data_IF_038119533455
#
_entry.id   IF_038119533455
#
_cell.length_a   1.000
_cell.length_b   1.000
_cell.length_c   1.000
_cell.angle_alpha   90.00
_cell.angle_beta   90.00
_cell.angle_gamma   90.00
#
_symmetry.space_group_name_H-M   'P 1'
#
loop_
_entity.id
_entity.type
_entity.pdbx_description
1 polymer ?
#
# COMPACT_ATOMS: atom_id res chain seq x y z
N UNK A 1 8.56 31.09 75.10
CA UNK A 1 9.26 29.54 75.45
C UNK A 1 9.16 28.77 74.88
N UNK A 2 9.96 28.23 73.27
CA UNK A 2 9.50 26.79 73.12
C UNK A 2 7.93 26.30 72.41
N UNK A 3 7.90 25.75 71.44
CA UNK A 3 8.19 25.59 70.47
C UNK A 3 7.57 24.66 69.23
N UNK A 4 8.25 24.51 67.82
CA UNK A 4 7.32 24.16 66.93
C UNK A 4 6.65 22.77 67.11
N UNK A 5 5.22 22.28 65.81
CA UNK A 5 5.86 21.11 65.38
C UNK A 5 4.91 21.77 63.48
N UNK A 6 5.64 21.29 62.71
CA UNK A 6 5.24 21.33 61.68
C UNK A 6 5.11 20.05 60.99
N UNK A 7 4.08 19.51 60.37
CA UNK A 7 3.59 18.04 59.76
C UNK A 7 3.56 18.44 58.58
N UNK A 8 4.69 18.48 58.25
CA UNK A 8 4.65 18.45 56.35
C UNK A 8 4.67 16.52 56.26
N UNK A 9 3.43 16.45 55.50
CA UNK A 9 2.78 15.08 54.92
C UNK A 9 3.94 15.34 53.28
N UNK A 10 4.27 14.15 53.01
CA UNK A 10 4.88 13.90 52.07
C UNK A 10 3.85 13.67 50.19
N UNK A 11 3.89 15.07 49.65
CA UNK A 11 3.34 14.62 48.61
C UNK A 11 3.78 14.32 47.33
N UNK A 12 5.05 13.44 47.81
CA UNK A 12 5.85 13.45 46.37
C UNK A 12 5.23 11.58 46.63
N UNK A 13 4.39 10.64 47.19
CA UNK A 13 3.87 9.64 47.50
C UNK A 13 3.18 9.27 46.05
N UNK A 14 1.89 10.15 46.09
CA UNK A 14 1.17 10.57 45.24
C UNK A 14 0.92 10.46 43.80
N UNK A 15 2.20 11.00 43.40
CA UNK A 15 2.46 11.18 41.87
C UNK A 15 2.93 9.64 41.48
N UNK A 16 3.55 9.24 42.26
CA UNK A 16 4.38 8.07 41.67
C UNK A 16 3.31 6.62 41.66
N UNK A 17 2.48 6.39 42.24
CA UNK A 17 1.18 5.90 42.31
C UNK A 17 0.29 6.36 40.89
N UNK A 18 -0.08 7.61 41.06
CA UNK A 18 -1.05 7.72 39.56
C UNK A 18 0.10 7.26 38.52
N UNK A 19 1.08 7.57 38.15
CA UNK A 19 1.82 7.43 36.94
C UNK A 19 2.33 5.41 36.60
N UNK A 20 2.41 5.22 37.93
CA UNK A 20 2.33 3.52 38.21
C UNK A 20 1.05 2.94 37.61
N UNK A 21 -0.30 3.58 38.04
CA UNK A 21 -1.75 3.21 37.99
C UNK A 21 -1.71 3.46 36.61
N UNK A 22 -1.54 4.80 35.84
CA UNK A 22 -1.95 5.19 34.34
C UNK A 22 -1.22 4.02 33.20
N UNK A 23 0.25 4.03 33.72
CA UNK A 23 1.09 2.74 33.22
C UNK A 23 0.53 1.12 33.12
N UNK A 24 -0.24 0.81 33.98
CA UNK A 24 -0.78 -0.52 34.19
C UNK A 24 -2.06 -0.44 33.47
N UNK A 25 -2.85 0.86 33.63
CA UNK A 25 -3.95 1.26 32.62
C UNK A 25 -3.52 1.03 31.39
N UNK A 26 -2.61 1.56 31.08
CA UNK A 26 -1.91 1.25 29.64
C UNK A 26 -1.55 0.12 28.78
N UNK A 27 -1.11 -0.23 29.64
CA UNK A 27 -0.49 -2.19 29.41
C UNK A 27 -1.77 -2.86 29.54
N UNK A 28 -2.62 -3.03 30.43
CA UNK A 28 -3.99 -3.68 30.42
C UNK A 28 -4.89 -3.63 29.20
N UNK A 29 -5.08 -1.59 28.67
CA UNK A 29 -5.44 -1.01 27.26
C UNK A 29 -5.23 -1.72 26.18
N UNK A 30 -3.56 -2.43 26.29
CA UNK A 30 -2.71 -3.30 25.13
C UNK A 30 -2.98 -4.69 25.55
N UNK A 31 -3.72 -4.56 26.36
CA UNK A 31 -4.83 -5.66 25.94
C UNK A 31 -4.20 -6.60 24.58
N UNK A 32 -3.66 -7.78 24.24
CA UNK A 32 -3.13 -8.24 22.82
C UNK A 32 -4.07 -7.24 21.73
N UNK A 33 -4.06 -6.40 21.04
CA UNK A 33 -4.63 -5.97 19.86
C UNK A 33 -4.10 -6.52 18.83
N UNK A 34 -4.96 -7.57 18.13
CA UNK A 34 -4.56 -8.09 16.78
C UNK A 34 -4.70 -7.52 15.71
N UNK A 35 -4.10 -7.47 15.01
CA UNK A 35 -4.35 -6.78 13.37
C UNK A 35 -3.67 -7.65 12.71
N UNK A 36 -4.33 -7.38 11.35
CA UNK A 36 -4.02 -8.16 10.16
C UNK A 36 -3.64 -7.23 9.12
N UNK A 37 -2.77 -7.74 8.33
CA UNK A 37 -2.17 -6.97 7.19
C UNK A 37 -2.40 -7.93 5.97
N UNK A 38 -3.74 -7.33 4.94
CA UNK A 38 -3.66 -7.24 4.03
C UNK A 38 -3.16 -7.14 2.61
N UNK A 39 -1.79 -7.92 1.94
CA UNK A 39 -1.82 -7.05 0.79
C UNK A 39 -2.76 -6.73 -0.24
N UNK A 40 -2.17 -6.20 -0.99
CA UNK A 40 -3.63 -5.55 -2.32
C UNK A 40 -3.29 -6.75 -3.64
N UNK A 41 -2.04 -6.38 -4.37
CA UNK A 41 -1.66 -7.54 -5.42
C UNK A 41 -1.73 -9.51 -4.73
N UNK A 42 -2.37 -10.28 -5.56
CA UNK A 42 -2.28 -11.64 -5.09
C UNK A 42 -3.49 -11.93 -3.91
N UNK A 43 -3.77 -11.18 -2.93
CA UNK A 43 -4.72 -11.13 -1.61
C UNK A 43 -6.00 -10.57 -2.40
N UNK A 44 -5.98 -8.94 -2.15
CA UNK A 44 -7.23 -8.43 -2.34
C UNK A 44 -7.88 -8.13 -3.88
N UNK A 45 -6.39 -8.08 -4.45
CA UNK A 45 -6.79 -8.29 -6.44
C UNK A 45 -6.13 -9.66 -6.55
N UNK A 46 -6.82 -10.97 -7.07
CA UNK A 46 -6.47 -12.07 -7.14
C UNK A 46 -5.40 -12.24 -8.18
N UNK A 47 -5.34 -10.94 -8.82
CA UNK A 47 -4.02 -11.14 -10.09
C UNK A 47 -3.02 -10.85 -8.95
N UNK A 48 -1.42 -11.03 -9.71
CA UNK A 48 -0.34 -10.06 -9.28
C UNK A 48 0.22 -10.01 -10.49
N UNK A 49 1.35 -8.56 -10.18
CA UNK A 49 1.65 -7.82 -11.22
C UNK A 49 2.52 -8.59 -12.18
N UNK A 50 3.45 -9.76 -12.23
CA UNK A 50 3.80 -10.81 -13.19
C UNK A 50 2.38 -11.20 -14.30
N UNK A 51 1.46 -11.31 -13.99
CA UNK A 51 0.41 -12.51 -14.26
C UNK A 51 -0.26 -11.65 -15.34
N UNK A 52 0.06 -9.81 -15.24
CA UNK A 52 -0.94 -8.60 -15.79
C UNK A 52 -0.20 -8.50 -17.00
N UNK A 53 1.19 -8.64 -16.67
CA UNK A 53 2.53 -8.35 -17.17
C UNK A 53 2.50 -9.90 -18.86
N UNK A 54 2.31 -11.02 -18.29
CA UNK A 54 2.48 -12.20 -18.51
C UNK A 54 1.06 -11.99 -19.97
N UNK A 55 0.09 -11.79 -19.60
CA UNK A 55 -1.58 -11.24 -20.83
C UNK A 55 -1.28 -10.71 -21.68
N UNK A 56 -0.06 -9.25 -21.13
CA UNK A 56 0.12 -7.83 -22.39
C UNK A 56 0.95 -8.73 -23.24
N UNK A 57 1.84 -9.44 -22.52
CA UNK A 57 2.94 -10.12 -23.79
C UNK A 57 2.36 -10.63 -24.64
N UNK A 58 1.58 -12.28 -24.42
CA UNK A 58 0.41 -13.09 -25.13
C UNK A 58 0.23 -11.40 -26.15
N UNK A 59 -0.71 -10.76 -25.65
CA UNK A 59 -1.64 -9.90 -26.82
C UNK A 59 -0.61 -9.03 -27.53
N UNK A 60 0.34 -8.80 -27.17
CA UNK A 60 1.30 -7.65 -28.26
C UNK A 60 2.13 -8.85 -29.20
N UNK A 61 2.24 -10.32 -29.18
CA UNK A 61 3.21 -10.97 -29.40
C UNK A 61 4.83 -11.03 -28.88
N UNK A 62 4.78 -10.58 -27.92
CA UNK A 62 6.19 -10.62 -27.23
C UNK A 62 6.71 -11.63 -26.41
N UNK A 63 7.86 -11.66 -25.96
CA UNK A 63 8.12 -13.06 -25.56
C UNK A 63 9.10 -12.73 -24.61
N UNK A 64 9.72 -13.28 -23.81
CA UNK A 64 10.98 -13.64 -22.65
C UNK A 64 10.64 -12.87 -21.48
N UNK A 65 9.62 -12.47 -20.87
CA UNK A 65 8.95 -11.70 -19.59
C UNK A 65 9.89 -9.88 -20.02
N UNK A 66 9.45 -9.39 -20.98
CA UNK A 66 9.61 -8.42 -20.83
C UNK A 66 9.12 -7.30 -19.94
N UNK A 67 8.40 -7.02 -20.20
CA UNK A 67 7.10 -6.14 -19.43
C UNK A 67 7.50 -6.22 -17.98
N UNK A 68 7.48 -7.53 -17.23
CA UNK A 68 7.88 -8.32 -16.36
C UNK A 68 9.59 -7.57 -15.83
N UNK A 69 10.52 -7.39 -16.70
CA UNK A 69 11.66 -7.06 -16.55
C UNK A 69 11.71 -5.83 -16.41
N UNK A 70 11.23 -5.12 -16.55
CA UNK A 70 11.32 -3.50 -16.98
C UNK A 70 10.70 -3.09 -15.17
N UNK A 71 9.51 -3.91 -15.09
CA UNK A 71 8.96 -3.49 -13.29
C UNK A 71 10.03 -3.93 -12.14
N UNK A 72 11.02 -5.33 -12.91
CA UNK A 72 12.04 -5.60 -11.96
C UNK A 72 12.84 -4.65 -11.81
N UNK A 73 13.23 -3.77 -12.51
CA UNK A 73 14.29 -3.20 -12.40
C UNK A 73 14.77 -2.13 -10.85
N UNK A 74 15.97 -2.66 -10.53
CA UNK A 74 16.32 -1.66 -9.28
C UNK A 74 16.58 -0.27 -9.54
N UNK A 75 15.36 0.11 -8.55
CA UNK A 75 15.21 1.84 -8.72
C UNK A 75 14.81 2.01 -10.04
N UNK A 76 14.02 1.66 -10.89
CA UNK A 76 13.13 2.03 -11.92
C UNK A 76 11.84 2.72 -11.08
N UNK A 77 11.34 3.81 -12.82
CA UNK A 77 10.45 4.52 -12.62
C UNK A 77 9.42 3.79 -11.72
N UNK A 78 8.82 2.92 -11.75
CA UNK A 78 7.94 2.19 -11.25
C UNK A 78 7.87 1.96 -9.84
N UNK A 79 8.78 1.42 -9.07
CA UNK A 79 9.52 1.33 -8.27
C UNK A 79 9.47 2.67 -7.06
N UNK A 80 9.65 3.77 -7.98
CA UNK A 80 10.04 5.38 -7.17
C UNK A 80 8.39 5.76 -7.07
N UNK A 81 7.46 5.64 -8.24
CA UNK A 81 6.17 6.28 -7.99
C UNK A 81 5.51 4.58 -7.04
N UNK A 82 5.20 3.51 -6.91
CA UNK A 82 4.87 2.77 -6.00
C UNK A 82 5.23 3.54 -4.47
N UNK A 83 6.71 4.16 -4.39
CA UNK A 83 6.53 5.15 -2.91
C UNK A 83 6.62 6.54 -2.47
N UNK A 84 5.85 6.94 -4.21
CA UNK A 84 5.13 8.30 -4.01
C UNK A 84 6.34 9.28 -4.47
N UNK A 85 7.18 9.22 -4.72
CA UNK A 85 8.46 9.66 -5.40
C UNK A 85 8.48 10.77 -6.26
N UNK A 86 7.74 9.66 -7.60
CA UNK A 86 6.94 10.33 -8.93
C UNK A 86 5.64 10.21 -9.01
N UNK A 87 4.72 11.00 -9.35
CA UNK A 87 3.61 11.39 -9.77
C UNK A 87 3.24 10.43 -11.21
N UNK A 88 2.09 10.21 -11.64
CA UNK A 88 2.04 9.05 -12.66
C UNK A 88 2.26 9.76 -13.83
N UNK A 89 1.79 11.24 -14.03
CA UNK A 89 2.35 11.90 -15.49
C UNK A 89 3.37 11.67 -15.64
N UNK A 90 4.73 12.35 -14.31
CA UNK A 90 5.94 11.97 -15.05
C UNK A 90 6.50 10.74 -15.08
N UNK A 91 5.46 9.75 -14.20
CA UNK A 91 5.91 8.21 -14.28
C UNK A 91 5.84 7.77 -15.64
N UNK A 92 4.93 8.29 -16.17
CA UNK A 92 4.74 7.25 -18.01
C UNK A 92 5.57 7.80 -18.76
N UNK A 93 6.34 9.14 -19.07
CA UNK A 93 7.34 8.96 -19.85
C UNK A 93 8.56 8.54 -19.62
N UNK A 94 8.90 8.66 -18.76
CA UNK A 94 10.12 7.39 -17.71
C UNK A 94 10.09 6.36 -18.20
N UNK A 95 8.99 5.77 -18.00
CA UNK A 95 8.66 4.07 -18.26
C UNK A 95 8.67 3.78 -19.76
N UNK A 96 8.46 4.93 -20.43
CA UNK A 96 8.49 4.33 -21.68
C UNK A 96 9.87 4.61 -22.22
N UNK A 97 10.86 5.27 -21.70
CA UNK A 97 12.21 5.51 -21.98
C UNK A 97 13.31 3.78 -21.25
N UNK A 98 12.63 3.28 -19.89
CA UNK A 98 13.28 2.12 -19.42
C UNK A 98 13.16 1.32 -20.37
N UNK A 99 11.34 1.02 -21.22
CA UNK A 99 11.08 0.07 -21.77
C UNK A 99 11.80 -0.03 -23.21
N UNK A 100 11.76 1.02 -23.78
CA UNK A 100 12.67 1.02 -25.01
C UNK A 100 14.18 0.54 -24.47
N UNK A 101 14.98 1.39 -23.62
CA UNK A 101 15.92 0.86 -22.97
C UNK A 101 16.10 -0.39 -22.91
N UNK A 102 15.30 -0.77 -22.57
CA UNK A 102 14.97 -2.67 -22.01
C UNK A 102 14.85 -3.25 -23.44
N UNK A 103 14.33 -2.90 -24.04
CA UNK A 103 14.05 -3.62 -25.22
C UNK A 103 14.83 -3.75 -25.97
N UNK A 104 15.91 -2.83 -26.48
CA UNK A 104 16.98 -2.84 -27.10
C UNK A 104 17.94 -3.46 -26.66
N UNK A 105 18.65 -3.24 -25.40
CA UNK A 105 19.36 -4.76 -24.89
C UNK A 105 19.10 -6.41 -24.87
N UNK A 106 17.61 -6.65 -25.14
CA UNK A 106 17.20 -7.51 -25.16
C UNK A 106 16.99 -8.16 -26.25
N UNK A 107 16.82 -7.26 -27.18
CA UNK A 107 16.43 -7.74 -29.08
C UNK A 107 15.26 -7.92 -29.13
N UNK A 108 14.18 -6.85 -28.56
CA UNK A 108 13.22 -7.32 -28.46
C UNK A 108 12.53 -5.96 -29.41
N UNK A 109 11.84 -6.55 -30.50
CA UNK A 109 11.11 -5.30 -31.78
C UNK A 109 9.40 -4.83 -30.51
N UNK A 110 9.74 -4.08 -30.27
CA UNK A 110 8.04 -3.63 -29.84
C UNK A 110 7.09 -3.26 -30.78
N UNK A 111 6.03 -3.41 -30.53
CA UNK A 111 5.37 -3.07 -32.18
C UNK A 111 4.95 -1.01 -32.33
N UNK A 112 4.77 -0.90 -33.14
CA UNK A 112 4.68 0.60 -33.55
C UNK A 112 3.75 1.42 -32.95
N UNK A 113 3.11 0.59 -32.10
CA UNK A 113 1.85 1.24 -31.09
C UNK A 113 1.94 0.98 -30.06
N UNK A 114 3.14 0.47 -29.84
CA UNK A 114 3.43 0.26 -28.12
C UNK A 114 3.79 1.04 -27.68
N UNK A 115 2.54 1.42 -26.39
CA UNK A 115 2.91 2.58 -25.47
C UNK A 115 2.82 2.07 -23.47
N UNK A 116 3.15 2.69 -23.11
CA UNK A 116 3.56 2.64 -21.37
C UNK A 116 2.13 2.68 -20.73
N UNK A 117 1.48 3.65 -21.80
CA UNK A 117 -0.43 3.64 -21.48
C UNK A 117 -1.01 2.22 -21.50
N UNK A 118 -0.68 1.74 -22.51
CA UNK A 118 -1.58 -0.10 -22.59
C UNK A 118 -1.08 -0.69 -21.21
N UNK A 119 -0.06 -0.70 -21.11
CA UNK A 119 0.34 -1.66 -19.89
C UNK A 119 -0.30 -0.76 -19.07
N UNK A 120 -0.35 0.09 -18.47
CA UNK A 120 -0.78 0.88 -17.47
C UNK A 120 -2.33 0.99 -16.72
N UNK A 121 -2.81 0.82 -18.46
CA UNK A 121 -4.61 0.47 -18.75
C UNK A 121 -5.01 -1.10 -18.04
N UNK A 122 -3.98 -2.10 -18.60
CA UNK A 122 -4.11 -3.11 -18.05
C UNK A 122 -4.04 -3.92 -16.86
N UNK A 123 -2.88 -2.97 -15.94
CA UNK A 123 -3.13 -2.59 -14.48
C UNK A 123 -4.34 -2.05 -14.00
N UNK A 124 -4.47 -0.92 -14.51
CA UNK A 124 -6.17 -0.52 -13.59
C UNK A 124 -7.35 -1.45 -14.09
N UNK A 125 -6.80 -1.90 -15.13
CA UNK A 125 -8.60 -3.23 -14.92
C UNK A 125 -8.21 -4.27 -14.38
N UNK A 126 -6.91 -4.51 -14.22
CA UNK A 126 -6.94 -5.59 -12.90
C UNK A 126 -7.05 -5.57 -11.70
N UNK A 127 -6.72 -4.01 -11.55
CA UNK A 127 -7.00 -3.75 -9.63
C UNK A 127 -8.60 -3.35 -9.69
N UNK A 128 -9.18 -3.58 -10.38
CA UNK A 128 -10.89 -2.97 -9.99
C UNK A 128 -11.47 -4.93 -9.61
N UNK A 129 -10.69 -5.51 -9.62
CA UNK A 129 -11.13 -7.33 -9.57
C UNK A 129 -11.04 -7.70 -8.60
N UNK A 130 -11.73 -6.65 -7.12
CA UNK A 130 -11.54 -6.99 -5.98
C UNK A 130 -12.36 -7.99 -5.29
N UNK A 131 -11.26 -8.92 -4.79
CA UNK A 131 -12.26 -9.98 -4.03
C UNK A 131 -13.25 -9.98 -2.88
N UNK A 132 -14.69 -9.61 -3.19
CA UNK A 132 -15.47 -9.90 -1.95
C UNK A 132 -15.53 -10.46 -0.72
N UNK A 133 -14.96 -11.94 -0.92
CA UNK A 133 -14.59 -12.79 0.01
C UNK A 133 -13.33 -12.11 1.16
N UNK A 134 -12.26 -11.18 0.22
CA UNK A 134 -11.41 -10.92 1.71
C UNK A 134 -12.00 -9.69 2.38
N UNK A 135 -12.61 -8.89 1.36
CA UNK A 135 -13.43 -7.68 1.94
C UNK A 135 -14.44 -7.97 3.15
N UNK A 136 -15.32 -9.31 2.82
CA UNK A 136 -16.02 -9.48 3.99
C UNK A 136 -15.20 -10.04 5.15
N UNK A 137 -14.10 -10.43 4.86
CA UNK A 137 -13.23 -10.95 6.15
C UNK A 137 -13.05 -10.31 7.17
N UNK A 138 -11.84 -9.36 6.38
CA UNK A 138 -11.77 -8.01 6.69
C UNK A 138 -12.91 -7.04 7.66
N UNK A 139 -13.91 -7.15 7.08
CA UNK A 139 -15.38 -6.80 8.03
C UNK A 139 -15.69 -8.06 9.18
N UNK A 140 -15.85 -8.62 8.90
CA UNK A 140 -16.05 -9.43 10.20
C UNK A 140 -14.81 -9.52 11.07
N UNK A 141 -13.53 -9.42 10.86
CA UNK A 141 -12.60 -9.36 11.74
C UNK A 141 -12.81 -8.03 12.62
N UNK A 142 -12.67 -7.13 11.64
CA UNK A 142 -12.77 -5.55 12.51
C UNK A 142 -14.30 -5.77 13.12
N UNK A 143 -15.14 -6.20 13.03
CA UNK A 143 -16.58 -6.53 13.97
C UNK A 143 -16.17 -7.03 15.42
N UNK A 144 -14.88 -8.06 14.79
CA UNK A 144 -15.01 -9.06 16.52
C UNK A 144 -13.56 -8.10 16.67
N UNK A 145 -13.47 -6.68 17.08
CA UNK A 145 -12.21 -6.15 17.56
C UNK A 145 -10.51 -5.88 16.73
N UNK A 146 -10.48 -6.76 16.03
CA UNK A 146 -9.22 -6.72 15.18
C UNK A 146 -9.02 -5.85 14.06
N UNK A 147 -7.70 -5.10 14.03
CA UNK A 147 -7.31 -3.92 13.46
C UNK A 147 -6.83 -4.56 12.01
N UNK A 148 -7.32 -4.31 11.20
CA UNK A 148 -7.05 -4.25 9.66
C UNK A 148 -6.87 -3.50 8.74
N UNK A 149 -5.40 -3.82 7.99
CA UNK A 149 -5.00 -2.75 7.53
C UNK A 149 -5.18 -3.32 5.89
N UNK A 150 -4.61 -2.69 4.35
CA UNK A 150 -4.63 -3.05 3.43
C UNK A 150 -3.23 -2.66 2.74
N UNK A 151 -2.04 -2.96 2.48
CA UNK A 151 -0.87 -2.77 1.97
C UNK A 151 -1.24 -2.72 0.56
N UNK A 152 -1.33 -1.36 -0.21
CA UNK A 152 -1.63 -0.99 -1.61
C UNK A 152 -0.67 -0.08 -1.65
N UNK A 153 0.86 -0.97 -2.77
CA UNK A 153 1.65 0.34 -3.13
C UNK A 153 0.75 0.23 -4.51
N UNK A 154 0.46 1.39 -4.62
CA UNK A 154 -0.28 2.33 -5.82
C UNK A 154 0.67 3.91 -5.94
N UNK A 155 0.94 3.65 -7.18
CA UNK A 155 1.35 5.14 -7.74
C UNK A 155 0.29 6.13 -7.12
N UNK A 156 0.83 7.82 -7.16
CA UNK A 156 -0.24 8.39 -7.37
C UNK A 156 -0.34 9.29 -8.56
N UNK A 157 -1.90 9.15 -8.55
CA UNK A 157 -2.76 9.02 -9.96
C UNK A 157 -3.07 10.82 -9.70
N UNK A 158 -2.28 11.31 -10.28
CA UNK A 158 -2.45 12.90 -10.62
C UNK A 158 -3.30 13.38 -12.32
N UNK A 159 -3.47 12.46 -12.72
CA UNK A 159 -4.34 12.61 -13.86
C UNK A 159 -5.55 13.01 -14.21
N UNK A 160 -5.99 13.01 -15.70
CA UNK A 160 -7.59 13.36 -15.50
C UNK A 160 -8.51 12.64 -15.35
N UNK A 161 -7.70 11.49 -15.43
CA UNK A 161 -8.70 9.84 -14.84
C UNK A 161 -8.60 9.63 -13.54
N UNK A 162 -8.20 10.70 -12.66
CA UNK A 162 -7.57 9.92 -11.09
C UNK A 162 -9.03 9.54 -10.77
N UNK A 163 -10.43 9.69 -10.75
CA UNK A 163 -11.47 9.45 -10.46
C UNK A 163 -11.79 7.97 -10.45
N UNK A 164 -11.06 6.95 -11.09
CA UNK A 164 -10.91 5.48 -10.97
C UNK A 164 -10.28 5.26 -9.61
N UNK A 165 -8.93 5.71 -9.99
CA UNK A 165 -7.82 5.45 -8.83
C UNK A 165 -8.11 5.63 -7.42
N UNK A 166 -8.94 7.13 -7.60
CA UNK A 166 -9.70 7.49 -5.90
C UNK A 166 -10.74 6.95 -5.40
N UNK A 167 -12.21 6.49 -6.21
CA UNK A 167 -12.75 5.70 -6.46
C UNK A 167 -12.53 4.18 -5.37
N UNK A 168 -11.13 3.18 -6.21
CA UNK A 168 -10.75 2.23 -5.42
C UNK A 168 -10.48 2.21 -3.60
N UNK A 169 -9.32 3.92 -3.75
CA UNK A 169 -9.12 3.95 -2.16
C UNK A 169 -10.26 4.34 -1.31
N UNK A 170 -11.22 5.11 -1.65
CA UNK A 170 -12.20 5.12 -1.05
C UNK A 170 -12.92 3.91 -0.75
N UNK A 171 -13.46 2.89 -1.68
CA UNK A 171 -13.44 1.91 -1.10
C UNK A 171 -12.75 0.82 0.08
N UNK A 172 -11.00 0.70 -0.55
CA UNK A 172 -11.12 0.49 0.32
C UNK A 172 -10.89 1.48 1.81
N UNK A 173 -10.61 2.47 1.85
CA UNK A 173 -10.73 3.19 3.36
C UNK A 173 -12.34 2.96 3.69
N UNK A 174 -13.18 2.15 3.30
CA UNK A 174 -14.70 1.84 3.80
C UNK A 174 -14.57 0.45 4.54
N UNK A 175 -13.64 -0.56 3.80
CA UNK A 175 -13.44 -1.77 4.65
C UNK A 175 -12.30 -1.91 5.32
N UNK A 176 -11.62 -1.26 5.43
CA UNK A 176 -10.33 -1.63 6.25
C UNK A 176 -10.11 0.00 7.43
N UNK A 177 -8.96 -0.45 8.34
CA UNK A 177 -9.44 0.84 9.43
C UNK A 177 -7.85 1.77 9.05
N UNK A 178 -7.11 0.80 8.17
CA UNK A 178 -6.32 1.34 7.45
C UNK A 178 -5.42 1.25 5.94
N UNK A 179 -5.53 2.00 5.36
CA UNK A 179 -4.89 1.66 4.13
C UNK A 179 -3.86 2.57 3.87
N UNK A 180 -2.38 1.26 3.53
CA UNK A 180 -1.54 1.90 3.89
C UNK A 180 -0.94 1.26 2.12
N UNK A 181 -0.16 2.82 1.56
CA UNK A 181 0.83 3.24 0.52
C UNK A 181 2.24 3.65 0.68
N UNK A 182 2.89 2.65 0.14
CA UNK A 182 4.63 3.22 0.63
C UNK A 182 4.61 4.50 -0.15
#
# INVERSE_FOLDING_TARGET
TLSARVDSQPALDQTHSHRTACRINRRAAMAERKAVLFNFWGVLVPSVPGSVCYRLEEQLGLSGGFPSSVLSLTDGVMMRAERGDVALTQMIPEFQAECVKEAEVRGVKLPSDWSVSTLLEEFRKAMLDIRDTVLKTAASLRHNGVLTAVLANLWIDDSDTRDESAHLLCLLGGHFNLVLRS
#
